data_IF_651450794628
#
_entry.id   IF_651450794628
#
_cell.length_a   1.000
_cell.length_b   1.000
_cell.length_c   1.000
_cell.angle_alpha   90.00
_cell.angle_beta   90.00
_cell.angle_gamma   90.00
#
_symmetry.space_group_name_H-M   'P 1'
#
loop_
_entity.id
_entity.type
_entity.pdbx_description
1 polymer ?
#
# COMPACT_ATOMS: atom_id res chain seq x y z
N UNK A 1 11.42 -48.48 15.39
CA UNK A 1 11.21 -47.82 14.16
C UNK A 1 10.86 -46.07 14.10
N UNK A 2 11.44 -45.43 13.92
CA UNK A 2 11.17 -43.53 14.45
C UNK A 2 10.80 -43.03 12.75
N UNK A 3 9.71 -42.77 13.17
CA UNK A 3 8.99 -41.72 12.43
C UNK A 3 8.89 -40.65 12.57
N UNK A 4 9.45 -39.38 13.10
CA UNK A 4 9.67 -38.14 13.33
C UNK A 4 10.34 -37.72 12.09
N UNK A 5 9.66 -37.28 11.15
CA UNK A 5 10.44 -36.27 10.07
C UNK A 5 9.39 -35.70 9.37
N UNK A 6 9.42 -34.39 9.30
CA UNK A 6 8.79 -33.51 8.25
C UNK A 6 7.47 -33.73 7.36
N UNK A 7 6.26 -32.69 8.19
CA UNK A 7 5.30 -32.08 7.72
C UNK A 7 5.21 -30.37 8.25
N UNK A 8 6.52 -30.46 8.06
CA UNK A 8 7.23 -28.58 8.35
C UNK A 8 7.81 -27.91 7.03
N UNK A 9 6.93 -27.61 6.09
CA UNK A 9 7.47 -27.05 4.92
C UNK A 9 6.28 -26.94 3.66
N UNK A 10 5.21 -26.10 4.10
CA UNK A 10 4.63 -25.96 3.08
C UNK A 10 3.60 -24.61 3.52
N UNK A 11 4.03 -23.85 4.59
CA UNK A 11 4.36 -22.28 4.72
C UNK A 11 4.45 -22.22 3.10
N UNK A 12 4.47 -22.42 1.91
CA UNK A 12 4.51 -21.54 0.84
C UNK A 12 3.94 -20.01 1.12
N UNK A 13 5.23 -19.59 1.66
CA UNK A 13 4.63 -18.01 1.58
C UNK A 13 4.59 -17.48 -0.20
N UNK A 14 3.38 -17.70 -0.31
CA UNK A 14 3.13 -16.95 -2.27
C UNK A 14 3.55 -15.31 -1.46
N UNK A 15 5.01 -14.95 -1.63
CA UNK A 15 5.32 -13.92 -1.95
C UNK A 15 4.55 -13.22 -3.34
N UNK A 16 3.12 -13.30 -3.16
CA UNK A 16 2.41 -12.60 -4.45
C UNK A 16 3.44 -11.26 -4.21
N UNK A 17 3.64 -10.90 -5.05
CA UNK A 17 4.70 -9.33 -5.28
C UNK A 17 3.61 -8.65 -5.78
N UNK A 18 3.25 -8.12 -4.14
CA UNK A 18 2.20 -6.86 -4.16
C UNK A 18 2.48 -5.52 -4.80
N UNK A 19 2.09 -5.52 -5.62
CA UNK A 19 2.04 -4.15 -6.77
C UNK A 19 2.61 -2.99 -5.70
N UNK A 20 3.31 -2.39 -5.85
CA UNK A 20 3.68 -1.27 -4.98
C UNK A 20 2.98 0.18 -5.49
N UNK A 21 2.30 0.78 -4.69
CA UNK A 21 1.82 2.04 -5.28
C UNK A 21 2.32 3.18 -4.13
N UNK A 22 2.17 4.73 -5.10
CA UNK A 22 2.25 5.81 -3.98
C UNK A 22 1.09 6.23 -4.32
N UNK A 23 0.22 6.80 -2.95
CA UNK A 23 -0.68 7.62 -2.54
C UNK A 23 -0.38 9.09 -2.57
N UNK A 24 -1.01 10.41 -3.19
CA UNK A 24 -0.07 11.68 -2.56
C UNK A 24 -1.93 12.41 -2.92
N UNK A 25 -2.26 13.01 -1.24
CA UNK A 25 -3.28 13.86 -1.32
C UNK A 25 -3.25 15.43 -2.26
N UNK A 26 -4.10 15.40 -2.71
CA UNK A 26 -3.78 16.87 -4.06
C UNK A 26 -3.71 18.19 -3.32
N UNK A 27 -4.13 18.32 -1.58
CA UNK A 27 -4.11 19.62 -0.98
C UNK A 27 -3.01 19.15 0.03
N UNK A 28 -1.92 18.45 -0.11
CA UNK A 28 -0.72 18.31 0.41
C UNK A 28 -1.34 18.78 2.36
N UNK A 29 -0.68 19.62 3.09
CA UNK A 29 -0.39 19.89 4.04
C UNK A 29 -1.82 20.52 5.19
N UNK A 30 -2.55 20.72 3.74
CA UNK A 30 -3.80 20.99 4.23
C UNK A 30 -4.66 20.06 4.82
N UNK A 31 -4.72 18.67 4.27
CA UNK A 31 -5.42 17.64 4.24
C UNK A 31 -5.12 17.23 5.69
N UNK A 32 -6.22 16.91 6.68
CA UNK A 32 -6.46 16.88 8.06
C UNK A 32 -5.52 15.50 8.68
N UNK A 33 -4.52 15.78 9.52
CA UNK A 33 -4.20 14.45 9.73
C UNK A 33 -4.50 13.11 10.13
N UNK A 34 -6.18 13.75 10.52
CA UNK A 34 -6.86 12.27 10.96
C UNK A 34 -7.29 11.87 9.66
N UNK A 35 -7.87 12.74 8.79
CA UNK A 35 -8.61 11.89 7.20
C UNK A 35 -7.26 10.79 6.65
N UNK A 36 -5.72 11.44 6.47
CA UNK A 36 -4.68 10.80 6.31
C UNK A 36 -4.53 9.49 7.06
N UNK A 37 -4.61 9.52 8.35
CA UNK A 37 -4.86 8.17 9.16
C UNK A 37 -6.20 7.52 8.90
N UNK A 38 -7.00 7.99 8.33
CA UNK A 38 -8.29 7.04 8.41
C UNK A 38 -8.18 6.41 6.70
N UNK A 39 -7.74 7.10 5.86
CA UNK A 39 -7.40 6.57 4.79
C UNK A 39 -6.40 5.25 5.54
N UNK A 40 -5.39 5.54 5.66
CA UNK A 40 -3.94 4.34 6.13
C UNK A 40 -5.13 2.79 6.49
N UNK A 41 -5.77 3.12 7.98
CA UNK A 41 -6.04 2.35 8.40
C UNK A 41 -7.42 1.29 7.60
N UNK A 42 -8.18 2.01 6.78
CA UNK A 42 -8.48 1.46 5.62
C UNK A 42 -7.60 0.51 4.72
N UNK A 43 -6.41 1.19 4.27
CA UNK A 43 -5.74 0.31 3.06
C UNK A 43 -5.17 -0.69 4.12
N UNK A 44 -4.82 -0.45 5.11
CA UNK A 44 -4.58 -1.99 6.02
C UNK A 44 -5.54 -2.82 6.21
N UNK A 45 -6.70 -2.64 6.86
CA UNK A 45 -8.24 -3.12 6.71
C UNK A 45 -8.52 -4.45 5.21
N UNK A 46 -8.22 -3.42 4.38
CA UNK A 46 -8.27 -3.74 3.26
C UNK A 46 -6.64 -4.97 3.01
N UNK A 47 -6.09 -6.03 3.73
CA UNK A 47 -4.79 -6.45 3.86
C UNK A 47 -3.81 -5.47 2.95
N UNK A 48 -3.09 -4.02 2.60
CA UNK A 48 -2.71 -3.87 2.11
C UNK A 48 -1.59 -3.71 3.44
N UNK A 49 -0.48 -2.91 3.08
CA UNK A 49 1.05 -2.64 3.99
C UNK A 49 1.47 -0.80 3.40
N UNK A 50 1.19 -0.48 4.34
CA UNK A 50 1.88 1.18 4.31
C UNK A 50 3.96 0.90 4.05
N UNK A 51 4.54 0.97 3.29
CA UNK A 51 5.74 0.77 3.67
C UNK A 51 6.83 2.36 3.51
N UNK A 52 6.19 3.52 3.39
CA UNK A 52 7.02 4.55 3.63
C UNK A 52 6.07 5.87 3.62
N UNK A 53 6.25 7.41 4.25
CA UNK A 53 5.27 8.19 4.43
C UNK A 53 6.39 9.32 3.88
N UNK A 54 5.18 10.08 3.01
CA UNK A 54 6.32 11.41 3.15
C UNK A 54 5.49 12.40 3.18
N UNK A 55 6.51 12.94 4.49
CA UNK A 55 5.90 14.10 5.42
C UNK A 55 6.85 15.38 4.98
N UNK A 56 7.31 15.86 3.83
CA UNK A 56 7.84 16.81 3.28
C UNK A 56 7.10 17.65 2.49
N UNK A 57 7.43 18.10 0.92
CA UNK A 57 6.42 18.59 0.17
C UNK A 57 5.33 17.99 -0.30
N UNK A 58 5.05 16.61 -0.36
CA UNK A 58 4.05 16.11 -0.47
C UNK A 58 3.85 15.66 0.79
N UNK A 59 1.85 15.02 0.93
CA UNK A 59 1.68 14.69 2.20
C UNK A 59 0.72 13.29 1.11
N UNK A 60 0.95 12.28 1.94
CA UNK A 60 1.02 11.13 1.05
C UNK A 60 2.17 9.95 1.84
N UNK A 61 1.95 8.54 1.01
CA UNK A 61 2.11 7.61 1.59
C UNK A 61 2.91 6.26 0.37
N UNK A 62 3.91 5.42 0.22
CA UNK A 62 3.90 4.50 -0.42
C UNK A 62 2.79 3.45 0.35
N UNK A 63 2.37 2.40 -0.86
CA UNK A 63 1.50 1.25 -0.15
C UNK A 63 1.53 0.04 -1.24
N UNK A 64 1.21 -1.45 -0.71
CA UNK A 64 0.86 -2.29 -1.50
C UNK A 64 -0.30 -2.93 -1.16
N UNK A 65 -1.19 -3.54 -1.97
CA UNK A 65 -2.18 -4.27 -2.00
C UNK A 65 -2.01 -5.58 -2.84
N UNK A 66 -3.08 -6.49 -2.24
CA UNK A 66 -2.85 -7.95 -2.70
C UNK A 66 -2.89 -8.31 -4.26
N UNK A 67 -4.20 -6.88 -4.42
CA UNK A 67 -4.46 -7.64 -5.90
C UNK A 67 -5.25 -6.00 -6.29
N UNK A 68 -5.74 -6.17 -8.12
CA UNK A 68 -6.36 -4.60 -8.53
C UNK A 68 -7.72 -4.21 -7.87
N UNK A 69 -8.38 -5.18 -7.19
CA UNK A 69 -9.49 -5.18 -6.77
C UNK A 69 -9.23 -4.45 -5.71
N UNK A 70 -8.27 -4.33 -4.81
CA UNK A 70 -8.26 -4.09 -3.34
C UNK A 70 -7.97 -2.42 -3.87
N UNK A 71 -7.02 -1.97 -4.76
CA UNK A 71 -7.04 -1.25 -5.43
C UNK A 71 -7.59 -0.21 -5.91
N UNK A 72 -8.97 -0.52 -6.43
CA UNK A 72 -10.17 0.41 -6.69
C UNK A 72 -10.81 0.32 -5.26
N UNK A 73 -10.93 -0.30 -4.51
CA UNK A 73 -11.83 -0.12 -2.82
C UNK A 73 -10.63 0.61 -1.92
N UNK A 74 -9.52 1.48 -2.58
CA UNK A 74 -8.35 2.28 -1.88
C UNK A 74 -9.01 3.67 -2.75
N UNK A 75 -8.87 3.62 -4.22
CA UNK A 75 -9.46 4.79 -4.83
C UNK A 75 -11.42 5.48 -4.61
N UNK A 76 -11.87 4.54 -4.29
CA UNK A 76 -13.16 4.66 -3.45
C UNK A 76 -13.36 5.37 -1.71
N UNK A 77 -12.00 5.38 -1.28
CA UNK A 77 -11.79 6.08 0.11
C UNK A 77 -11.71 8.02 -0.32
N UNK A 78 -10.92 8.18 -1.69
CA UNK A 78 -11.20 9.58 -2.36
C UNK A 78 -11.99 10.45 -1.99
N UNK A 79 -11.97 11.56 -1.24
CA UNK A 79 -13.32 12.40 -0.83
C UNK A 79 -12.78 13.78 -1.44
N UNK A 80 -14.19 14.25 -1.92
CA UNK A 80 -14.51 15.50 -2.74
C UNK A 80 -13.79 16.71 -2.39
N UNK A 81 -13.79 16.75 -0.91
CA UNK A 81 -13.11 17.45 -0.06
C UNK A 81 -11.62 17.94 0.02
N UNK A 82 -10.91 16.47 0.05
CA UNK A 82 -9.47 15.79 0.52
C UNK A 82 -8.95 14.58 -0.57
N UNK A 83 -9.29 15.35 -1.85
CA UNK A 83 -8.90 14.17 -2.72
C UNK A 83 -7.41 13.41 -2.96
N UNK A 84 -7.08 12.46 -3.37
CA UNK A 84 -5.58 12.02 -4.09
C UNK A 84 -5.90 11.65 -5.06
N UNK A 85 -4.18 10.78 -5.59
CA UNK A 85 -4.76 10.21 -6.94
C UNK A 85 -3.30 9.34 -6.48
N UNK A 86 -3.59 8.23 -7.28
CA UNK A 86 -2.60 6.86 -7.04
C UNK A 86 -1.77 6.65 -8.29
N UNK A 87 -0.58 6.56 -7.88
CA UNK A 87 0.28 5.83 -8.93
C UNK A 87 1.03 4.75 -8.90
N UNK A 88 1.26 3.80 -9.88
CA UNK A 88 2.09 2.57 -9.63
C UNK A 88 3.82 3.16 -9.72
N UNK A 89 4.00 2.35 -8.18
CA UNK A 89 5.38 2.65 -7.99
C UNK A 89 6.33 1.85 -9.18
N UNK A 90 7.08 2.38 -9.72
CA UNK A 90 7.64 1.85 -11.38
C UNK A 90 9.25 1.67 -10.84
N UNK A 91 10.01 0.71 -11.16
CA UNK A 91 11.61 0.77 -10.98
C UNK A 91 12.19 1.36 -11.73
N UNK A 92 13.10 2.12 -11.33
CA UNK A 92 13.91 3.29 -12.37
C UNK A 92 15.58 2.27 -12.82
N UNK A 93 15.30 2.27 -14.07
CA UNK A 93 16.43 1.25 -14.31
C UNK A 93 17.21 2.36 -15.19
N UNK A 94 18.67 1.99 -14.40
CA UNK A 94 20.02 2.52 -14.74
C UNK A 94 20.86 2.66 -16.24
N UNK A 95 20.64 3.02 -17.03
CA UNK A 95 21.02 2.98 -18.07
C UNK A 95 22.67 3.14 -18.06
N UNK A 96 23.81 3.04 -17.51
CA UNK A 96 24.84 3.32 -17.71
C UNK A 96 25.57 2.58 -19.03
#
# INVERSE_FOLDING_TARGET
>A
MNFKSLSLLLCTLCLALADSYILIFEQGQVTPNEYVQSVRENIIKLGGTIKYDYTTLLTGFAFSVPDDVTLNSVKELSDEKYPFFIEKDSEVHNYA
#
